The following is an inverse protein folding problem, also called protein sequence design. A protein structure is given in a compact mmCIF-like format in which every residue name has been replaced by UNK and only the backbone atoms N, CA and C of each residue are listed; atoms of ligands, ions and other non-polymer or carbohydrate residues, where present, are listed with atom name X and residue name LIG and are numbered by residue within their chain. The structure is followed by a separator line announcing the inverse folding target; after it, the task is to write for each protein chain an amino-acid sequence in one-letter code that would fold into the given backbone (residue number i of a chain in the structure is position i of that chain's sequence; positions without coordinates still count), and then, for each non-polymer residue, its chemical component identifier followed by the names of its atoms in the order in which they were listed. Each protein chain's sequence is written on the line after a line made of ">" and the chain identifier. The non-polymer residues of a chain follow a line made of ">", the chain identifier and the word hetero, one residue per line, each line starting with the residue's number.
data_IF_414703014359
#
_entry.id   IF_414703014359
#
_cell.length_a   1.000
_cell.length_b   1.000
_cell.length_c   1.000
_cell.angle_alpha   90.00
_cell.angle_beta   90.00
_cell.angle_gamma   90.00
#
_symmetry.space_group_name_H-M   'P 1'
#
loop_
_entity.id
_entity.type
_entity.pdbx_description
1 polymer ?
#
# COMPACT_ATOMS: atom_id res chain seq x y z
N UNK A 1 -22.99 15.71 3.66
CA UNK A 1 -22.87 15.23 1.92
C UNK A 1 -24.26 14.11 1.83
N UNK A 2 -24.70 14.12 1.27
CA UNK A 2 -26.00 12.97 0.40
C UNK A 2 -26.25 11.68 1.27
N UNK A 3 -27.06 11.54 2.26
CA UNK A 3 -27.08 10.43 2.60
C UNK A 3 -26.52 8.97 1.92
N UNK A 4 -27.26 9.20 0.56
CA UNK A 4 -26.82 7.68 -0.24
C UNK A 4 -25.47 7.48 -0.89
N UNK A 5 -24.43 8.41 -0.59
CA UNK A 5 -23.19 8.59 -1.23
C UNK A 5 -22.20 7.94 -0.48
N UNK A 6 -22.54 8.56 1.19
CA UNK A 6 -22.04 7.71 1.94
C UNK A 6 -22.27 6.10 2.47
N UNK A 7 -23.38 6.36 1.96
CA UNK A 7 -24.10 4.69 2.67
C UNK A 7 -23.66 3.66 1.80
N UNK A 8 -24.23 3.98 0.84
CA UNK A 8 -24.05 3.08 -0.69
C UNK A 8 -22.66 3.04 -1.22
N UNK A 9 -22.88 4.27 -1.82
CA UNK A 9 -21.50 4.15 -3.21
C UNK A 9 -20.19 4.51 -2.28
N UNK A 10 -19.84 4.58 -1.72
CA UNK A 10 -18.67 4.48 -1.08
C UNK A 10 -18.30 2.32 -0.61
N UNK A 11 -19.03 2.28 -0.08
CA UNK A 11 -19.31 0.58 0.09
C UNK A 11 -19.44 -0.06 -0.98
N UNK A 12 -19.57 0.12 -2.13
CA UNK A 12 -19.85 -0.34 -3.06
C UNK A 12 -18.50 0.01 -3.93
N UNK A 13 -17.90 1.58 -4.06
CA UNK A 13 -16.75 1.52 -4.44
C UNK A 13 -15.59 0.73 -3.72
N UNK A 14 -15.55 0.49 -2.45
CA UNK A 14 -14.65 -0.62 -1.29
C UNK A 14 -14.41 -2.21 -2.15
N UNK A 15 -16.18 -2.38 -1.96
CA UNK A 15 -16.21 -3.64 -2.63
C UNK A 15 -15.80 -3.87 -4.41
N UNK A 16 -15.36 -3.60 -4.87
CA UNK A 16 -14.94 -3.09 -6.32
C UNK A 16 -13.64 -3.29 -6.54
N UNK A 17 -12.75 -2.16 -5.49
CA UNK A 17 -11.28 -2.00 -5.37
C UNK A 17 -11.40 -3.31 -5.15
N UNK A 18 -11.69 -4.00 -4.00
CA UNK A 18 -11.15 -5.57 -3.30
C UNK A 18 -11.78 -6.32 -4.09
N UNK A 19 -12.77 -6.34 -4.60
CA UNK A 19 -12.69 -7.63 -5.83
C UNK A 19 -11.46 -6.95 -7.17
N UNK A 20 -11.42 -6.18 -7.46
CA UNK A 20 -10.32 -6.18 -8.18
C UNK A 20 -8.75 -6.51 -7.80
N UNK A 21 -8.52 -6.23 -6.69
CA UNK A 21 -7.21 -6.57 -6.19
C UNK A 21 -7.32 -8.27 -6.20
N UNK A 22 -8.59 -8.79 -5.94
CA UNK A 22 -8.54 -10.46 -5.52
C UNK A 22 -8.81 -10.63 -7.31
N UNK A 23 -9.02 -10.15 -8.45
CA UNK A 23 -8.67 -10.70 -9.48
C UNK A 23 -7.66 -10.18 -10.41
N UNK A 24 -6.70 -9.59 -9.67
CA UNK A 24 -5.22 -9.92 -9.61
C UNK A 24 -3.95 -10.77 -8.95
N UNK A 25 -4.80 -11.47 -8.02
CA UNK A 25 -4.06 -12.44 -7.35
C UNK A 25 -4.06 -13.94 -7.50
N UNK A 26 -3.44 -14.22 -8.29
CA UNK A 26 -3.22 -16.16 -8.57
C UNK A 26 -2.69 -16.65 -7.24
N UNK A 27 -2.67 -18.17 -7.71
CA UNK A 27 -2.33 -19.07 -7.05
C UNK A 27 -0.62 -19.15 -7.24
N UNK A 28 -0.02 -19.04 -8.25
CA UNK A 28 1.03 -19.03 -9.01
C UNK A 28 2.27 -17.75 -7.84
N UNK A 29 1.78 -16.89 -7.76
CA UNK A 29 2.06 -15.86 -6.65
C UNK A 29 2.75 -16.14 -5.56
N UNK A 30 1.72 -17.11 -5.00
CA UNK A 30 2.16 -17.47 -3.43
C UNK A 30 3.14 -18.71 -3.35
N UNK A 31 3.58 -19.44 -4.83
CA UNK A 31 4.49 -20.46 -4.59
C UNK A 31 5.48 -19.92 -4.93
N UNK A 32 6.23 -18.53 -5.15
CA UNK A 32 7.42 -17.91 -5.38
C UNK A 32 7.44 -17.69 -3.39
N UNK A 33 6.67 -17.80 -2.68
CA UNK A 33 7.30 -18.24 -0.72
C UNK A 33 7.80 -18.82 -0.93
N UNK A 34 7.36 -20.61 -1.58
CA UNK A 34 8.01 -21.62 -1.25
C UNK A 34 9.50 -21.43 -1.96
N UNK A 35 9.97 -20.80 -3.45
CA UNK A 35 11.23 -20.77 -3.89
C UNK A 35 11.77 -20.04 -3.20
N UNK A 36 11.85 -18.52 -2.52
CA UNK A 36 12.57 -17.85 -2.24
C UNK A 36 12.04 -17.40 -1.10
N UNK A 37 12.09 -18.01 -0.23
CA UNK A 37 11.59 -17.83 1.39
C UNK A 37 12.28 -16.99 2.47
N UNK A 38 13.56 -16.70 1.95
CA UNK A 38 14.43 -15.58 2.65
C UNK A 38 14.30 -14.48 2.11
N UNK A 39 13.60 -14.20 0.54
CA UNK A 39 13.76 -12.91 0.52
C UNK A 39 12.08 -12.14 1.07
N UNK A 40 11.38 -13.02 1.11
CA UNK A 40 9.59 -13.51 0.83
C UNK A 40 9.54 -12.83 2.75
N UNK A 41 10.22 -13.45 3.84
CA UNK A 41 10.06 -13.05 5.00
C UNK A 41 11.20 -11.70 5.54
N UNK A 42 12.17 -11.57 4.80
CA UNK A 42 12.44 -10.57 4.75
C UNK A 42 11.41 -8.97 4.62
N UNK A 43 10.86 -9.51 3.03
CA UNK A 43 10.36 -8.12 3.15
C UNK A 43 9.29 -8.25 3.54
N UNK A 44 8.82 -8.95 3.90
CA UNK A 44 7.21 -9.03 4.96
C UNK A 44 7.55 -8.32 6.25
N UNK A 45 8.54 -9.07 6.81
CA UNK A 45 8.91 -8.98 8.37
C UNK A 45 9.63 -7.07 8.40
N UNK A 46 10.10 -6.85 7.38
CA UNK A 46 9.94 -5.01 6.83
C UNK A 46 8.82 -4.64 7.36
N UNK A 47 7.93 -4.67 6.27
CA UNK A 47 6.59 -4.44 5.66
C UNK A 47 5.38 -4.45 6.83
N UNK A 48 5.56 -5.47 7.72
CA UNK A 48 4.18 -5.98 8.76
C UNK A 48 4.59 -5.31 10.32
N UNK A 49 6.29 -5.63 10.13
CA UNK A 49 6.61 -5.06 11.89
C UNK A 49 7.34 -3.68 12.31
N UNK A 50 8.53 -3.56 10.73
CA UNK A 50 9.42 -2.94 11.05
C UNK A 50 8.50 -1.20 10.46
N UNK A 51 7.78 -1.95 9.67
CA UNK A 51 7.39 0.17 8.74
C UNK A 51 6.48 0.61 9.63
N UNK A 52 5.14 -0.65 10.41
CA UNK A 52 4.29 0.16 11.06
C UNK A 52 5.14 0.89 12.74
N UNK A 53 6.10 0.26 12.61
CA UNK A 53 6.67 0.61 14.35
C UNK A 53 7.27 1.99 13.86
N UNK A 54 8.25 1.95 12.55
CA UNK A 54 8.66 3.19 12.07
C UNK A 54 7.59 4.83 11.54
N UNK A 55 6.43 4.32 11.34
CA UNK A 55 5.47 4.87 11.11
C UNK A 55 4.96 5.78 12.03
N UNK A 56 4.69 4.72 13.49
CA UNK A 56 4.54 5.00 15.19
C UNK A 56 5.70 5.75 15.56
N UNK A 57 6.62 5.28 15.43
CA UNK A 57 7.77 6.40 15.63
C UNK A 57 7.61 7.93 15.43
N UNK A 58 7.42 7.91 13.81
CA UNK A 58 7.33 9.34 12.91
C UNK A 58 6.24 10.13 13.64
N UNK A 59 4.73 9.24 13.60
CA UNK A 59 3.47 10.09 14.46
C UNK A 59 3.95 11.32 15.47
N UNK A 60 4.56 9.71 16.45
CA UNK A 60 4.87 10.77 17.36
C UNK A 60 6.03 11.81 17.77
N UNK A 61 7.22 11.50 16.90
CA UNK A 61 8.16 12.65 16.68
C UNK A 61 7.23 13.80 15.93
N UNK A 62 6.82 13.93 15.28
CA UNK A 62 6.06 15.06 14.77
C UNK A 62 4.83 15.82 15.31
N UNK A 63 4.31 15.06 16.80
CA UNK A 63 3.36 15.36 17.14
C UNK A 63 1.97 15.61 15.90
N UNK A 64 1.43 14.84 15.35
CA UNK A 64 0.47 14.49 14.65
C UNK A 64 -0.45 14.51 15.47
N UNK A 65 -1.74 15.22 14.60
CA UNK A 65 -3.37 14.97 15.44
C UNK A 65 -3.44 13.46 15.37
N UNK A 66 -4.13 13.10 16.70
CA UNK A 66 -4.63 11.64 16.68
C UNK A 66 -5.13 10.94 14.89
N UNK A 67 -6.27 11.88 14.32
CA UNK A 67 -6.83 11.28 13.50
C UNK A 67 -5.67 11.32 12.42
N UNK A 68 -4.72 11.92 11.92
CA UNK A 68 -4.03 12.25 10.62
C UNK A 68 -3.11 10.71 11.46
N UNK A 69 -2.62 10.78 12.49
CA UNK A 69 -1.76 9.63 13.10
C UNK A 69 -2.02 8.47 12.75
N UNK A 70 -3.31 7.88 13.22
CA UNK A 70 -4.29 6.81 12.76
C UNK A 70 -4.11 7.09 11.42
N UNK A 71 -4.92 7.62 10.48
CA UNK A 71 -4.50 7.95 8.98
C UNK A 71 -3.14 7.25 8.21
N UNK A 72 -1.88 7.97 9.33
CA UNK A 72 -0.68 7.45 8.29
C UNK A 72 -0.37 5.66 9.08
N UNK A 73 -0.89 5.34 9.92
CA UNK A 73 -0.54 3.90 10.53
C UNK A 73 -1.48 3.02 9.60
N UNK A 74 -2.85 3.45 9.08
CA UNK A 74 -3.68 2.68 8.55
C UNK A 74 -2.60 2.59 7.22
N UNK A 75 -2.26 3.89 6.46
CA UNK A 75 -1.12 3.74 5.16
C UNK A 75 -0.51 2.67 4.88
N UNK A 76 0.19 2.75 6.74
CA UNK A 76 1.35 2.22 6.36
C UNK A 76 1.38 0.65 6.72
N UNK A 77 0.09 0.26 7.25
CA UNK A 77 -0.87 -1.27 7.31
C UNK A 77 -1.17 -1.58 6.06
N UNK A 78 -1.41 -0.80 4.85
CA UNK A 78 -2.06 -0.58 3.24
C UNK A 78 -0.47 -1.83 2.70
N UNK A 79 -0.98 -2.83 1.96
CA UNK A 79 -0.04 -3.03 1.07
C UNK A 79 0.27 -2.72 0.07
N UNK A 80 1.70 -3.16 -0.96
CA UNK A 80 2.03 -2.42 -1.93
C UNK A 80 0.71 -2.61 -2.94
N UNK A 81 1.27 -1.33 -4.21
CA UNK A 81 0.29 -1.45 -5.29
C UNK A 81 0.50 -1.99 -6.35
N UNK A 82 -0.27 -1.97 -7.63
CA UNK A 82 0.33 -2.10 -9.12
C UNK A 82 1.67 -1.15 -9.40
N UNK A 83 1.42 0.06 -8.95
CA UNK A 83 2.46 1.41 -8.93
C UNK A 83 4.32 0.65 -8.63
N UNK A 84 3.83 -0.15 -8.15
CA UNK A 84 5.06 -0.79 -7.14
C UNK A 84 5.58 -1.79 -8.18
N UNK A 85 5.26 -2.70 -8.41
CA UNK A 85 5.48 -3.38 -9.64
C UNK A 85 6.03 -2.25 -10.80
N UNK A 86 5.27 -1.36 -11.59
CA UNK A 86 5.76 -0.52 -12.58
C UNK A 86 7.53 0.10 -12.12
N UNK A 87 7.13 0.34 -11.33
CA UNK A 87 8.75 1.03 -11.11
C UNK A 87 9.84 -0.21 -10.17
N UNK A 88 9.61 -1.02 -9.92
CA UNK A 88 10.60 -2.48 -10.10
C UNK A 88 10.43 -2.33 -11.26
N UNK A 89 10.29 -3.01 -12.52
CA UNK A 89 10.03 -3.05 -13.87
C UNK A 89 10.86 -2.57 -14.71
N UNK A 90 10.98 -0.92 -13.79
CA UNK A 90 11.28 0.44 -14.47
C UNK A 90 13.08 0.69 -14.34
N UNK A 91 13.06 0.07 -13.04
CA UNK A 91 14.72 -0.34 -12.61
C UNK A 91 15.03 -1.03 -12.78
N UNK A 92 14.63 -1.87 -13.37
CA UNK A 92 15.20 -3.59 -13.65
C UNK A 92 15.50 -4.32 -12.09
N UNK A 93 14.29 -4.62 -10.94
CA UNK A 93 14.43 -5.08 -10.25
C UNK A 93 13.70 -6.77 -10.16
N UNK A 94 13.31 -7.21 -9.62
CA UNK A 94 12.57 -8.37 -10.06
C UNK A 94 11.25 -8.46 -9.86
N UNK A 95 10.21 -8.04 -11.04
CA UNK A 95 9.01 -8.22 -11.20
C UNK A 95 8.10 -9.41 -10.57
N UNK A 96 8.62 -10.56 -11.08
CA UNK A 96 8.02 -11.88 -10.93
C UNK A 96 7.91 -12.07 -8.86
N UNK A 97 9.25 -11.14 -8.09
CA UNK A 97 9.29 -11.60 -6.68
C UNK A 97 8.62 -10.49 -6.40
N UNK A 98 8.20 -8.81 -6.80
CA UNK A 98 7.34 -7.94 -6.95
C UNK A 98 5.66 -8.27 -7.13
N UNK A 99 5.10 -9.35 -7.59
CA UNK A 99 4.29 -9.34 -8.02
C UNK A 99 3.58 -10.50 -6.78
N UNK A 100 4.53 -11.38 -6.59
CA UNK A 100 4.37 -12.44 -5.93
C UNK A 100 4.45 -11.27 -4.08
N UNK A 101 5.48 -10.42 -4.04
CA UNK A 101 5.37 -9.72 -2.66
C UNK A 101 4.10 -8.85 -2.23
N UNK A 102 3.41 -7.99 -3.47
CA UNK A 102 2.36 -7.35 -3.71
C UNK A 102 1.05 -8.46 -3.08
N UNK A 103 1.46 -9.53 -3.86
CA UNK A 103 -0.14 -11.37 -3.87
C UNK A 103 -0.10 -10.98 -2.49
N UNK A 104 0.86 -11.29 -1.54
CA UNK A 104 0.98 -12.08 -0.20
C UNK A 104 0.39 -11.35 0.31
N UNK A 105 1.12 -10.23 0.60
CA UNK A 105 1.04 -8.80 1.55
C UNK A 105 -0.17 -8.48 1.45
N UNK A 106 -1.16 -8.08 0.25
CA UNK A 106 -2.12 -8.13 0.07
C UNK A 106 -3.45 -9.21 0.66
N UNK A 107 -2.97 -10.18 0.48
CA UNK A 107 -3.86 -10.87 1.49
C UNK A 107 -3.65 -10.93 3.17
N UNK A 108 -2.25 -10.88 3.49
CA UNK A 108 -2.20 -10.69 5.11
C UNK A 108 -2.46 -8.78 5.38
N UNK A 109 -2.58 -7.98 4.23
CA UNK A 109 -3.05 -7.12 4.81
C UNK A 109 -4.62 -6.66 5.12
N UNK A 110 -5.58 -8.04 4.91
CA UNK A 110 -7.08 -8.07 5.17
C UNK A 110 -7.18 -8.01 6.85
N UNK A 111 -5.56 -8.81 7.30
CA UNK A 111 -6.05 -9.05 8.90
C UNK A 111 -5.27 -7.94 9.29
N UNK A 112 -3.69 -7.39 9.01
CA UNK A 112 -2.65 -6.69 9.36
C UNK A 112 -3.49 -5.02 9.37
N UNK A 113 -4.10 -4.78 8.40
CA UNK A 113 -4.81 -3.46 7.92
C UNK A 113 -5.80 -3.18 9.11
N UNK A 114 -7.12 -3.99 9.54
CA UNK A 114 -7.45 -3.80 10.70
C UNK A 114 -7.08 -3.91 12.01
N UNK A 115 -5.97 -4.77 12.14
CA UNK A 115 -5.23 -4.66 13.34
C UNK A 115 -4.30 -2.89 13.89
N UNK A 116 -3.88 -3.23 13.15
CA UNK A 116 -2.75 -1.94 13.25
C UNK A 116 -3.57 -0.59 13.23
N UNK A 117 -4.75 -0.42 12.54
CA UNK A 117 -5.87 0.38 12.55
C UNK A 117 -6.60 0.68 13.90
N UNK A 118 -6.88 -0.40 14.59
CA UNK A 118 -7.70 -0.58 15.90
C UNK A 118 -6.56 -0.37 17.02
N UNK A 119 -5.52 -0.48 16.52
CA UNK A 119 -4.60 -0.40 17.89
C UNK A 119 -4.12 1.25 17.59
N UNK A 120 -4.08 1.58 16.81
CA UNK A 120 -3.55 3.31 16.62
C UNK A 120 -4.82 4.16 17.18
N UNK A 121 -6.17 3.44 16.76
CA UNK A 121 -7.39 4.05 17.63
C UNK A 121 -7.37 4.02 18.77
N UNK A 122 -7.01 3.14 19.38
CA UNK A 122 -7.04 2.60 21.02
C UNK A 122 -5.93 3.55 21.52
N UNK A 123 -5.00 3.74 20.98
CA UNK A 123 -3.78 4.40 21.86
C UNK A 123 -3.78 5.69 21.63
N UNK A 124 -4.46 6.47 20.15
CA UNK A 124 -4.27 8.13 20.20
C UNK A 124 -5.56 8.25 20.69
N UNK A 125 -6.81 7.98 20.68
CA UNK A 125 -8.26 7.81 21.49
C UNK A 125 -8.59 9.42 20.80
N UNK A 126 -8.71 9.34 19.39
CA UNK A 126 -9.03 10.91 18.95
C UNK A 126 -10.41 11.09 19.39
N UNK A 127 -11.03 12.32 19.62
CA UNK A 127 -11.75 13.02 20.40
C UNK A 127 -13.32 12.22 20.04
N UNK A 128 -13.64 11.57 18.55
CA UNK A 128 -14.87 10.95 18.24
C UNK A 128 -14.66 9.57 18.35
N UNK A 129 -14.03 9.00 19.06
CA UNK A 129 -13.75 7.42 19.35
C UNK A 129 -15.06 6.84 19.46
N UNK A 130 -15.93 7.54 19.64
CA UNK A 130 -16.89 6.79 20.34
C UNK A 130 -17.86 6.54 18.93
N UNK A 131 -18.02 6.77 17.77
CA UNK A 131 -18.41 6.71 16.51
C UNK A 131 -17.09 5.96 15.57
N UNK A 132 -16.31 5.96 15.92
CA UNK A 132 -14.53 5.10 15.62
C UNK A 132 -14.48 3.74 16.34
N UNK A 133 -15.18 3.75 17.35
CA UNK A 133 -14.24 3.14 18.37
C UNK A 133 -14.77 1.53 17.91
N UNK A 134 -13.86 0.89 18.69
CA UNK A 134 -13.25 -0.75 18.76
C UNK A 134 -14.42 -1.38 19.61
N UNK A 135 -15.89 -1.43 18.57
CA UNK A 135 -16.83 -2.75 18.62
C UNK A 135 -16.51 -3.67 17.71
N UNK A 136 -15.97 -4.99 18.50
CA UNK A 136 -15.57 -6.40 17.73
C UNK A 136 -16.52 -6.47 16.82
N UNK A 137 -17.41 -6.29 16.79
CA UNK A 137 -18.64 -6.59 15.49
C UNK A 137 -18.07 -5.26 14.33
N UNK A 138 -18.10 -3.84 14.55
CA UNK A 138 -17.27 -3.17 13.66
C UNK A 138 -16.01 -3.79 12.94
N UNK A 139 -15.08 -4.14 13.72
CA UNK A 139 -13.95 -4.85 13.38
C UNK A 139 -14.21 -5.87 12.21
N UNK A 140 -15.21 -7.00 12.40
CA UNK A 140 -15.41 -8.36 11.90
C UNK A 140 -16.30 -7.91 10.47
N UNK A 141 -17.03 -6.61 10.78
CA UNK A 141 -17.69 -6.05 9.83
C UNK A 141 -16.53 -5.26 8.66
N UNK A 142 -15.88 -4.58 9.02
CA UNK A 142 -14.74 -4.29 8.11
C UNK A 142 -13.64 -5.43 7.18
N UNK A 143 -13.58 -6.18 8.40
CA UNK A 143 -12.63 -7.76 8.03
C UNK A 143 -13.49 -8.20 6.83
N UNK A 144 -15.46 -8.69 7.14
CA UNK A 144 -16.03 -9.12 5.98
C UNK A 144 -15.78 -8.13 4.82
N UNK A 145 -15.91 -7.13 5.18
CA UNK A 145 -16.03 -5.72 3.65
C UNK A 145 -15.22 -6.39 2.29
N UNK A 146 -13.93 -6.03 3.37
CA UNK A 146 -12.26 -6.09 2.28
C UNK A 146 -12.65 -7.94 2.33
N UNK A 147 -12.05 -8.61 3.43
CA UNK A 147 -12.07 -9.64 2.80
C UNK A 147 -12.98 -10.83 1.80
N UNK A 148 -14.32 -10.21 1.68
CA UNK A 148 -15.12 -11.08 0.99
C UNK A 148 -14.85 -10.77 -0.23
N UNK A 149 -14.74 -9.58 -1.44
CA UNK A 149 -14.90 -9.57 -2.36
C UNK A 149 -13.69 -9.85 -2.74
N UNK A 150 -12.06 -9.95 -1.85
CA UNK A 150 -10.63 -10.50 -2.62
C UNK A 150 -10.84 -11.50 -3.07
N UNK A 151 -11.50 -12.54 -1.91
CA UNK A 151 -11.38 -14.17 -1.96
C UNK A 151 -12.91 -14.58 -3.05
N UNK A 152 -13.39 -13.64 -3.53
CA UNK A 152 -14.57 -14.37 -4.51
C UNK A 152 -13.97 -13.63 -6.22
N UNK A 153 -12.86 -12.19 -5.95
CA UNK A 153 -12.15 -11.85 -7.15
C UNK A 153 -10.75 -13.11 -7.20
N UNK A 154 -10.25 -13.82 -6.60
CA UNK A 154 -9.16 -14.68 -6.29
C UNK A 154 -10.20 -16.19 -6.87
N UNK A 155 -11.27 -16.30 -6.28
CA UNK A 155 -12.22 -17.43 -7.20
C UNK A 155 -12.62 -17.23 -8.52
N UNK A 156 -12.68 -15.94 -9.16
CA UNK A 156 -13.30 -15.22 -10.33
C UNK A 156 -12.12 -15.74 -11.06
N UNK A 157 -10.64 -15.33 -10.41
CA UNK A 157 -9.29 -15.36 -11.77
C UNK A 157 -8.92 -16.79 -11.55
N UNK A 158 -9.42 -17.40 -10.67
CA UNK A 158 -8.97 -19.82 -10.81
C UNK A 158 -10.02 -19.72 -11.37
N UNK A 159 -11.42 -18.97 -12.07
CA UNK A 159 -12.38 -20.01 -12.64
C UNK A 159 -12.25 -19.79 -13.82
N UNK A 160 -11.94 -17.68 -14.20
CA UNK A 160 -12.62 -17.45 -15.56
C UNK A 160 -11.04 -16.15 -15.61
N UNK A 161 -9.93 -17.03 -15.62
CA UNK A 161 -8.36 -16.00 -16.37
C UNK A 161 -8.78 -15.04 -17.33
N UNK A 162 -9.22 -15.36 -18.37
CA UNK A 162 -9.80 -14.02 -19.31
C UNK A 162 -10.62 -13.44 -19.33
N UNK A 163 -11.46 -13.49 -18.05
CA UNK A 163 -12.32 -12.50 -17.83
C UNK A 163 -11.53 -11.35 -16.94
N UNK A 164 -10.62 -11.99 -15.93
CA UNK A 164 -9.92 -11.38 -14.86
C UNK A 164 -9.05 -10.43 -15.60
N UNK A 165 -8.37 -11.13 -16.67
CA UNK A 165 -7.10 -10.05 -17.36
C UNK A 165 -8.29 -8.95 -18.43
N UNK A 166 -9.05 -9.18 -18.65
CA UNK A 166 -10.13 -8.45 -19.29
C UNK A 166 -10.44 -7.01 -18.32
N UNK A 167 -10.44 -7.17 -17.30
CA UNK A 167 -11.17 -6.11 -16.18
C UNK A 167 -10.40 -5.89 -15.43
N UNK A 168 -8.33 -6.06 -15.62
CA UNK A 168 -7.13 -5.40 -14.90
C UNK A 168 -7.17 -4.50 -15.28
N UNK A 169 -7.73 -3.83 -16.29
CA UNK A 169 -7.30 -2.10 -17.08
C UNK A 169 -9.06 -1.45 -16.42
N UNK A 170 -9.65 -2.21 -16.43
CA UNK A 170 -11.08 -1.08 -15.97
C UNK A 170 -10.94 -1.11 -14.80
N UNK A 171 -10.58 -1.77 -13.75
CA UNK A 171 -10.42 -1.82 -12.50
C UNK A 171 -9.37 -0.87 -12.05
N UNK A 172 -8.11 -0.95 -12.28
CA UNK A 172 -7.20 0.06 -12.56
C UNK A 172 -7.61 1.45 -12.80
N UNK A 173 -8.17 1.84 -14.14
CA UNK A 173 -8.77 3.11 -14.22
C UNK A 173 -9.61 3.68 -12.77
N UNK A 174 -10.74 2.70 -12.87
CA UNK A 174 -11.50 3.07 -11.87
C UNK A 174 -10.97 3.57 -10.62
N UNK A 175 -9.76 2.52 -9.88
CA UNK A 175 -9.15 2.79 -8.73
C UNK A 175 -8.73 4.06 -8.62
N UNK A 176 -7.98 4.72 -9.85
CA UNK A 176 -6.93 6.37 -10.09
C UNK A 176 -8.53 7.08 -10.24
N UNK A 177 -9.59 6.67 -10.18
CA UNK A 177 -10.58 7.81 -10.84
C UNK A 177 -11.18 8.04 -9.50
N UNK A 178 -11.28 6.76 -8.80
CA UNK A 178 -11.47 6.92 -7.56
C UNK A 178 -10.70 7.72 -6.33
N UNK A 179 -9.32 7.24 -6.63
CA UNK A 179 -8.26 8.25 -5.91
C UNK A 179 -8.28 9.56 -6.02
N UNK A 180 -8.71 9.91 -7.67
CA UNK A 180 -8.32 11.57 -8.30
C UNK A 180 -9.87 12.00 -7.47
N UNK A 181 -11.14 11.59 -7.24
CA UNK A 181 -12.40 12.28 -7.03
C UNK A 181 -11.78 12.27 -5.31
N UNK A 182 -11.08 11.54 -4.66
CA UNK A 182 -11.52 11.90 -3.57
C UNK A 182 -10.34 12.96 -3.10
N UNK A 183 -8.91 13.23 -3.76
CA UNK A 183 -8.36 14.08 -3.28
C UNK A 183 -9.00 15.06 -3.86
N UNK A 184 -9.57 15.38 -4.98
CA UNK A 184 -10.09 16.58 -5.55
C UNK A 184 -11.24 17.09 -4.50
N UNK A 185 -12.39 15.83 -3.96
CA UNK A 185 -13.01 15.83 -3.24
C UNK A 185 -13.03 16.67 -1.98
N UNK A 186 -11.67 16.14 -1.22
CA UNK A 186 -11.26 16.33 -0.26
C UNK A 186 -10.59 17.82 -0.17
N UNK A 187 -9.83 18.13 -1.37
CA UNK A 187 -9.04 19.81 -1.37
C UNK A 187 -9.95 20.52 -1.49
N UNK A 188 -11.18 20.48 -2.44
CA UNK A 188 -12.60 21.34 -2.02
C UNK A 188 -13.47 21.39 -0.86
N UNK A 189 -13.98 19.99 -0.01
CA UNK A 189 -14.12 20.36 1.25
C UNK A 189 -13.17 20.92 2.24
N UNK A 190 -11.65 20.76 2.34
CA UNK A 190 -11.45 21.25 3.37
C UNK A 190 -10.14 21.93 2.91
N UNK A 191 -10.54 23.26 1.85
CA UNK A 191 -9.87 24.13 0.90
C UNK A 191 -9.03 24.63 1.91
N UNK A 192 -9.60 25.28 2.96
CA UNK A 192 -8.56 26.27 4.23
C UNK A 192 -7.72 25.28 4.88
N UNK A 193 -7.98 24.16 5.23
CA UNK A 193 -7.07 22.93 6.09
C UNK A 193 -5.79 22.38 4.98
N UNK A 194 -6.30 22.68 3.68
CA UNK A 194 -4.90 21.78 2.84
C UNK A 194 -3.73 22.62 3.36
N UNK A 195 -3.19 23.47 3.39
CA UNK A 195 -2.16 24.04 3.61
C UNK A 195 -1.52 23.51 5.03
N UNK A 196 -2.57 23.66 5.79
CA UNK A 196 -2.15 22.82 7.54
C UNK A 196 -1.76 21.54 7.18
N UNK A 197 -2.53 20.41 6.61
CA UNK A 197 -2.63 18.89 5.95
C UNK A 197 -1.04 18.74 5.68
N UNK A 198 -0.35 19.44 4.90
CA UNK A 198 0.66 19.63 4.01
C UNK A 198 2.08 19.83 4.85
N UNK A 199 1.67 20.77 5.93
CA UNK A 199 2.72 21.56 6.61
C UNK A 199 2.88 19.89 7.84
N UNK A 200 1.38 19.24 8.36
CA UNK A 200 1.35 18.24 9.40
C UNK A 200 2.09 17.04 8.92
N UNK A 201 1.22 16.40 8.05
CA UNK A 201 1.82 15.38 7.03
C UNK A 201 2.52 15.36 6.22
N UNK A 202 3.49 16.38 5.41
CA UNK A 202 4.06 16.02 4.53
C UNK A 202 5.46 15.71 4.20
N UNK A 203 6.29 16.86 5.47
CA UNK A 203 7.60 15.65 6.03
C UNK A 203 7.39 14.63 6.20
N UNK A 204 6.75 13.84 7.66
CA UNK A 204 5.88 13.13 7.70
C UNK A 204 6.08 12.03 6.43
N UNK A 205 4.99 11.97 6.02
CA UNK A 205 5.05 11.38 4.70
C UNK A 205 6.02 11.06 3.44
N UNK A 206 6.93 12.01 3.69
CA UNK A 206 7.99 11.82 2.56
C UNK A 206 8.87 11.14 3.21
N UNK A 207 9.58 11.36 4.66
CA UNK A 207 10.34 10.34 5.34
C UNK A 207 9.78 9.18 5.75
N UNK A 208 8.55 8.97 5.65
CA UNK A 208 8.33 7.35 5.62
C UNK A 208 8.40 6.97 4.30
N UNK A 209 8.03 7.51 3.14
CA UNK A 209 8.57 7.27 1.87
C UNK A 209 10.05 6.83 1.78
N UNK A 210 10.31 7.55 1.99
CA UNK A 210 12.14 7.37 1.92
C UNK A 210 12.51 6.40 2.57
N UNK A 211 12.20 6.21 4.05
CA UNK A 211 12.78 5.04 4.86
C UNK A 211 12.05 4.05 4.65
N UNK A 212 11.02 3.97 3.88
CA UNK A 212 10.72 2.82 3.59
C UNK A 212 11.26 1.88 2.08
N UNK A 213 11.33 3.01 1.13
CA UNK A 213 12.52 2.45 0.23
C UNK A 213 13.52 2.66 0.53
N UNK A 214 14.41 3.39 1.47
CA UNK A 214 15.53 3.28 1.84
C UNK A 214 15.88 1.73 2.67
N UNK A 215 15.07 1.35 3.31
CA UNK A 215 15.04 -0.10 4.51
C UNK A 215 14.50 -1.39 3.55
N UNK A 216 13.73 -1.03 2.17
CA UNK A 216 13.84 -2.30 1.60
C UNK A 216 14.35 -2.45 0.86
N UNK A 217 15.36 -1.87 0.30
CA UNK A 217 16.86 -2.01 -0.14
C UNK A 217 17.85 -2.03 0.47
N UNK A 218 17.82 -1.37 1.84
CA UNK A 218 19.70 -1.46 2.32
C UNK A 218 19.24 -2.93 2.86
N UNK A 219 18.32 -3.24 3.96
CA UNK A 219 18.06 -4.38 4.41
C UNK A 219 18.34 -5.91 3.89
N UNK A 220 17.76 -5.95 2.73
CA UNK A 220 18.25 -7.06 1.75
C UNK A 220 19.11 -7.36 1.40
N UNK A 221 19.78 -6.16 1.05
CA UNK A 221 21.13 -6.13 0.53
C UNK A 221 22.30 -6.48 1.62
N UNK A 222 21.98 -5.82 2.49
CA UNK A 222 23.45 -6.40 3.87
C UNK A 222 23.37 -7.39 3.94
N UNK A 223 21.90 -8.38 4.22
CA UNK A 223 21.79 -9.91 4.06
C UNK A 223 21.98 -10.91 2.80
N UNK A 224 22.55 -10.12 1.98
CA UNK A 224 22.96 -10.56 0.82
C UNK A 224 22.24 -10.92 -0.38
N UNK A 225 21.00 -10.45 -0.23
CA UNK A 225 20.04 -10.82 -1.28
C UNK A 225 20.89 -9.90 -2.50
N UNK A 226 20.17 -10.76 -3.53
CA UNK A 226 20.24 -9.70 -5.05
C UNK A 226 20.31 -8.46 -5.49
N UNK A 227 20.70 -8.01 -6.20
CA UNK A 227 20.09 -6.53 -6.18
C UNK A 227 18.94 -6.22 -6.89
N UNK A 228 18.05 -7.07 -7.93
CA UNK A 228 17.06 -6.96 -8.52
C UNK A 228 16.48 -7.22 -7.60
N UNK A 229 16.68 -7.82 -6.29
CA UNK A 229 15.75 -8.69 -5.52
C UNK A 229 15.52 -7.61 -4.36
N UNK A 230 16.35 -7.07 -4.62
CA UNK A 230 16.37 -5.92 -3.10
C UNK A 230 15.89 -4.62 -3.94
N UNK A 231 15.73 -4.49 -4.94
CA UNK A 231 15.17 -3.56 -5.81
C UNK A 231 13.61 -3.99 -5.73
N UNK A 232 13.20 -4.85 -6.08
CA UNK A 232 11.80 -5.35 -6.09
C UNK A 232 11.30 -5.36 -4.62
N UNK A 233 12.37 -5.30 -3.14
CA UNK A 233 11.57 -5.08 -2.09
C UNK A 233 10.96 -4.21 -1.60
N UNK A 234 12.55 -3.06 -2.12
CA UNK A 234 12.70 -1.25 -1.87
C UNK A 234 11.00 -0.76 -2.82
N UNK A 235 10.73 -0.91 -3.63
CA UNK A 235 9.45 -0.79 -4.18
C UNK A 235 8.08 -1.45 -3.19
N UNK A 236 7.81 -2.34 -3.00
CA UNK A 236 6.70 -3.12 -2.19
C UNK A 236 6.64 -2.25 -1.35
N UNK A 237 8.09 -2.29 -0.54
CA UNK A 237 7.84 -1.49 0.71
C UNK A 237 7.70 -0.07 0.79
N UNK A 238 8.10 1.08 -0.44
CA UNK A 238 8.60 2.05 -0.10
C UNK A 238 7.12 2.61 -0.76
N UNK A 239 6.16 1.73 -1.63
CA UNK A 239 5.40 2.38 -2.86
C UNK A 239 3.49 1.70 -2.23
N UNK A 240 2.98 2.35 -1.33
CA UNK A 240 1.60 1.97 -0.59
C UNK A 240 0.65 1.59 -1.73
N UNK A 241 -0.13 1.10 -1.49
CA UNK A 241 -2.00 1.26 -1.89
C UNK A 241 -2.57 2.24 -1.08
N UNK A 242 -2.36 3.40 -1.62
CA UNK A 242 -2.90 4.88 -0.97
C UNK A 242 -4.26 4.54 -1.69
N UNK A 243 -4.58 3.84 -2.50
CA UNK A 243 -5.91 3.93 -2.96
C UNK A 243 -6.82 3.49 -2.12
N UNK A 244 -6.11 2.50 -1.48
CA UNK A 244 -7.17 1.10 -0.60
C UNK A 244 -7.00 2.04 0.97
N UNK A 245 -6.10 2.61 1.09
CA UNK A 245 -6.24 3.00 2.72
C UNK A 245 -7.01 3.97 2.80
N UNK A 246 -7.35 4.87 1.74
CA UNK A 246 -8.59 6.25 1.50
C UNK A 246 -9.71 5.30 1.27
N UNK A 247 -9.78 4.19 0.50
CA UNK A 247 -11.27 3.55 0.76
C UNK A 247 -11.37 3.40 1.96
N UNK A 248 -10.65 2.66 2.70
CA UNK A 248 -10.92 2.44 4.13
C UNK A 248 -11.02 3.37 4.97
N UNK A 249 -10.43 4.36 5.20
CA UNK A 249 -10.68 5.47 5.65
C UNK A 249 -12.24 6.26 5.55
N UNK A 250 -12.75 6.11 4.68
CA UNK A 250 -13.67 7.21 3.69
C UNK A 250 -14.54 5.65 4.18
N UNK A 251 -14.63 4.47 3.42
CA UNK A 251 -16.52 3.77 3.58
C UNK A 251 -16.45 3.31 4.86
N UNK A 252 -15.16 3.05 5.41
CA UNK A 252 -15.57 2.30 6.81
C UNK A 252 -15.12 2.83 8.26
N UNK A 253 -14.45 3.48 7.97
CA UNK A 253 -13.85 4.61 8.88
C UNK A 253 -14.74 5.66 9.29
N UNK A 254 -15.88 6.15 8.11
CA UNK A 254 -16.44 7.61 7.76
C UNK A 254 -16.03 8.79 7.97
N UNK A 255 -14.36 8.61 7.82
CA UNK A 255 -13.94 9.96 8.41
C UNK A 255 -12.66 10.63 7.03
N UNK A 256 -13.09 11.96 6.52
CA UNK A 256 -12.33 12.17 5.50
C UNK A 256 -10.79 12.90 5.92
N UNK A 257 -10.73 12.97 7.10
CA UNK A 257 -9.38 12.87 7.58
C UNK A 257 -8.24 12.33 8.03
N UNK A 258 -8.63 11.24 8.38
CA UNK A 258 -8.17 9.85 8.42
C UNK A 258 -7.43 9.53 6.70
N UNK A 259 -8.32 9.57 5.68
CA UNK A 259 -8.07 9.78 4.15
C UNK A 259 -7.06 10.63 3.74
N UNK A 260 -6.60 11.79 4.62
CA UNK A 260 -5.57 12.64 4.28
C UNK A 260 -4.06 12.24 4.30
N UNK A 261 -3.25 11.66 4.78
CA UNK A 261 -2.13 11.10 4.72
C UNK A 261 -2.17 10.51 3.41
N UNK A 262 -3.00 9.47 3.20
CA UNK A 262 -2.85 8.19 2.35
C UNK A 262 -2.94 9.37 0.74
N UNK A 263 -3.99 10.23 0.87
CA UNK A 263 -4.28 11.09 -0.52
C UNK A 263 -2.46 12.24 -0.50
N UNK A 264 -1.81 12.63 0.11
CA UNK A 264 -0.74 13.19 0.29
C UNK A 264 0.05 12.06 0.57
N UNK A 265 0.18 11.03 0.53
CA UNK A 265 1.30 10.09 0.18
C UNK A 265 1.09 9.38 -0.82
N UNK A 266 -0.12 9.64 -1.23
CA UNK A 266 -0.28 9.47 -2.69
C UNK A 266 0.25 10.05 -4.11
N UNK A 267 0.16 11.17 -3.99
CA UNK A 267 1.02 12.10 -4.47
C UNK A 267 2.47 12.39 -4.22
N UNK A 268 3.15 12.08 -3.38
CA UNK A 268 4.37 12.45 -2.64
C UNK A 268 5.29 11.14 -3.76
N UNK A 269 4.41 10.10 -3.34
CA UNK A 269 5.46 8.74 -3.67
C UNK A 269 6.09 8.52 -4.80
N UNK A 270 5.10 9.16 -5.80
CA UNK A 270 6.02 9.00 -7.46
C UNK A 270 7.42 9.89 -7.57
N UNK A 271 7.61 10.96 -7.83
CA UNK A 271 8.81 11.34 -7.59
C UNK A 271 9.92 11.15 -6.94
N UNK A 272 9.50 10.71 -5.59
CA UNK A 272 10.32 9.97 -4.30
C UNK A 272 10.63 9.19 -4.87
N UNK A 273 9.94 8.04 -5.15
CA UNK A 273 10.45 6.56 -5.73
C UNK A 273 10.92 6.42 -6.99
N UNK A 274 10.81 7.57 -8.17
CA UNK A 274 11.30 8.09 -9.32
C UNK A 274 12.67 8.42 -8.91
N UNK A 275 12.67 9.40 -7.69
CA UNK A 275 14.32 10.06 -7.48
C UNK A 275 15.14 8.87 -6.90
N UNK A 276 14.32 7.97 -5.64
CA UNK A 276 15.37 6.76 -5.39
C UNK A 276 15.96 5.76 -6.22
N UNK A 277 14.59 5.26 -7.10
CA UNK A 277 15.14 4.36 -7.86
C UNK A 277 16.45 4.98 -9.16
N UNK A 278 16.34 6.13 -9.79
CA UNK A 278 17.87 7.04 -10.47
C UNK A 278 18.86 6.74 -9.49
N UNK A 279 18.75 7.32 -8.31
CA UNK A 279 19.96 7.12 -7.25
C UNK A 279 20.59 5.72 -7.22
N UNK A 280 19.70 4.61 -6.91
CA UNK A 280 20.22 3.40 -6.70
C UNK A 280 20.72 2.64 -8.03
N UNK A 281 20.45 3.56 -9.35
CA UNK A 281 20.42 2.81 -10.56
C UNK A 281 21.58 3.15 -11.30
N UNK A 282 22.09 4.70 -10.90
CA UNK A 282 23.44 5.37 -10.63
C UNK A 282 24.62 4.75 -10.57
N UNK A 283 24.58 3.99 -9.25
CA UNK A 283 25.52 2.96 -8.41
C UNK A 283 25.57 1.60 -9.12
N UNK A 284 25.31 0.86 -10.32
CA UNK A 284 24.97 0.24 -10.99
C UNK A 284 25.90 0.61 -12.24
N UNK A 285 27.22 0.51 -11.56
CA UNK A 285 28.17 -0.23 -13.10
C UNK A 285 27.90 -1.19 -14.30
N UNK A 286 27.72 -1.02 -15.21
CA UNK A 286 27.16 -2.06 -16.36
C UNK A 286 27.61 -3.55 -15.50
N UNK A 287 26.46 -4.28 -15.83
CA UNK A 287 26.83 -5.80 -15.01
C UNK A 287 27.71 -6.21 -16.46
N UNK A 288 28.87 -6.96 -16.03
CA UNK A 288 30.02 -7.28 -16.76
C UNK A 288 29.57 -9.17 -16.61
N UNK A 289 28.32 -9.12 -16.28
CA UNK A 289 27.73 -10.84 -16.36
C UNK A 289 26.95 -11.02 -17.75
N UNK A 290 27.00 -10.56 -18.73
CA UNK A 290 26.82 -10.95 -20.09
C UNK A 290 27.52 -11.38 -21.16
N UNK A 291 29.11 -11.03 -20.59
CA UNK A 291 30.09 -11.09 -21.53
C UNK A 291 30.66 -12.78 -21.56
N UNK A 292 30.50 -13.66 -20.38
CA UNK A 292 30.38 -14.86 -19.92
C UNK A 292 29.77 -16.30 -21.10
N UNK A 293 28.85 -15.63 -21.06
CA UNK A 293 27.66 -16.76 -21.89
C UNK A 293 27.78 -16.37 -23.69
N UNK A 294 28.52 -15.63 -23.95
CA UNK A 294 28.50 -15.24 -25.34
C UNK A 294 29.85 -15.78 -25.61
N UNK A 295 30.85 -15.92 -25.04
CA UNK A 295 31.93 -16.76 -24.87
C UNK A 295 31.85 -18.37 -24.86
N UNK A 296 30.75 -19.24 -24.94
CA UNK A 296 30.81 -20.42 -25.23
C UNK A 296 29.80 -21.02 -26.07
N UNK A 297 29.54 -19.96 -27.34
CA UNK A 297 28.90 -20.88 -28.29
C UNK A 297 29.41 -20.28 -29.46
#
# INVERSE_FOLDING_TARGET
>A
MSSALVTVALPVALAVVMFGLGLSLTARDFAEVGRRPKVVLLALGLQLLVLPVLCFGLVLAFDLPPLLAVGMLLLAASPGGTTANLFSHLFRGDVALNISLTAINSVVAVVTLPVVTNLAIGFFDPVDAGALGLQFGKTLQVFSIVLVPVLLGMFVRNRAPGFADRMDEPVRIMSAVVLALVIVGTIVAEQDRVGEYLRQVGLPAVLFCLLGLGLGFAVPRLLGVARGQAIACAFEIGVHNSTLAITVALSVLGNVELAVPAAVYGVLMFPLAAAFGWVISRGAGAPADQAASARSR
#
